data_IF_984041884818
#
_entry.id   IF_984041884818
#
_cell.length_a   1.000
_cell.length_b   1.000
_cell.length_c   1.000
_cell.angle_alpha   90.00
_cell.angle_beta   90.00
_cell.angle_gamma   90.00
#
_symmetry.space_group_name_H-M   'P 1'
#
loop_
_entity.id
_entity.type
_entity.pdbx_description
1 polymer ?
#
# COMPACT_ATOMS: atom_id res chain seq x y z
N UNK A 1 -54.48 35.36 -17.53
CA UNK A 1 -53.98 34.62 -16.24
C UNK A 1 -54.23 33.02 -16.63
N UNK A 2 -55.26 32.60 -16.84
CA UNK A 2 -55.33 31.26 -17.35
C UNK A 2 -54.93 31.02 -18.44
N UNK A 3 -54.21 31.41 -19.32
CA UNK A 3 -53.51 30.94 -20.50
C UNK A 3 -51.57 30.49 -19.97
N UNK A 4 -50.92 31.70 -19.14
CA UNK A 4 -50.03 31.52 -18.50
C UNK A 4 -49.54 30.27 -17.44
N UNK A 5 -50.48 29.86 -16.72
CA UNK A 5 -50.76 28.55 -15.67
C UNK A 5 -50.59 26.95 -16.55
N UNK A 6 -51.22 27.06 -17.87
CA UNK A 6 -51.66 26.13 -18.78
C UNK A 6 -49.67 25.51 -19.30
N UNK A 7 -49.32 26.52 -19.40
CA UNK A 7 -47.67 26.74 -20.01
C UNK A 7 -46.86 26.23 -18.91
N UNK A 8 -47.13 27.20 -17.78
CA UNK A 8 -46.00 26.22 -17.07
C UNK A 8 -46.30 25.00 -16.27
N UNK A 9 -47.80 24.41 -16.12
CA UNK A 9 -47.67 23.06 -15.90
C UNK A 9 -47.26 22.04 -16.75
N UNK A 10 -47.37 22.47 -18.49
CA UNK A 10 -46.91 21.66 -19.48
C UNK A 10 -45.34 21.58 -19.19
N UNK A 11 -44.24 22.78 -18.82
CA UNK A 11 -43.04 22.73 -18.96
C UNK A 11 -42.81 22.07 -17.22
N UNK A 12 -43.38 22.10 -16.42
CA UNK A 12 -43.45 21.02 -15.48
C UNK A 12 -43.39 20.08 -15.63
N UNK A 13 -44.17 18.93 -16.33
CA UNK A 13 -44.88 17.68 -16.51
C UNK A 13 -43.87 17.27 -17.82
N UNK A 14 -43.24 18.10 -18.57
CA UNK A 14 -42.37 17.70 -19.57
C UNK A 14 -40.83 17.37 -19.10
N UNK A 15 -40.56 18.33 -18.00
CA UNK A 15 -38.68 18.52 -17.05
C UNK A 15 -38.90 17.16 -16.03
N UNK A 16 -40.30 16.70 -15.67
CA UNK A 16 -40.66 15.77 -14.81
C UNK A 16 -40.68 14.25 -15.54
N UNK A 17 -41.16 14.29 -16.73
CA UNK A 17 -41.42 13.36 -17.92
C UNK A 17 -39.38 12.97 -18.35
N UNK A 18 -38.81 14.03 -18.52
CA UNK A 18 -37.63 13.92 -19.03
C UNK A 18 -36.89 13.58 -17.99
N UNK A 19 -36.61 13.83 -16.33
CA UNK A 19 -36.45 13.48 -15.10
C UNK A 19 -36.43 11.91 -15.18
N UNK A 20 -37.74 11.28 -15.24
CA UNK A 20 -38.52 10.39 -15.01
C UNK A 20 -37.80 9.34 -16.07
N UNK A 21 -38.02 9.53 -17.60
CA UNK A 21 -37.31 8.61 -18.17
C UNK A 21 -35.83 8.53 -18.51
N UNK A 22 -35.02 9.67 -17.60
CA UNK A 22 -33.72 8.81 -17.34
C UNK A 22 -33.22 8.18 -16.01
N UNK A 23 -34.34 8.03 -15.15
CA UNK A 23 -34.23 6.71 -14.27
C UNK A 23 -34.41 5.45 -14.74
N UNK A 24 -35.08 5.20 -15.63
CA UNK A 24 -35.82 3.76 -16.38
C UNK A 24 -34.80 3.30 -17.60
N UNK A 25 -33.52 4.00 -18.21
CA UNK A 25 -32.33 3.64 -18.15
C UNK A 25 -30.80 3.23 -17.63
N UNK A 26 -31.22 3.09 -16.26
CA UNK A 26 -30.06 2.78 -14.97
C UNK A 26 -30.35 1.23 -14.65
N UNK A 27 -30.85 0.34 -15.97
CA UNK A 27 -30.45 -1.15 -15.10
C UNK A 27 -30.01 -1.62 -16.73
N UNK A 28 -28.87 -1.40 -16.35
CA UNK A 28 -27.25 -1.68 -17.64
C UNK A 28 -26.34 -2.36 -16.77
N UNK A 29 -26.24 -3.60 -16.87
CA UNK A 29 -25.12 -4.26 -16.33
C UNK A 29 -24.12 -4.10 -15.43
N UNK A 30 -23.81 -4.90 -14.48
CA UNK A 30 -22.81 -4.15 -13.57
C UNK A 30 -21.05 -4.35 -13.50
N UNK A 31 -20.79 -3.48 -15.24
CA UNK A 31 -19.46 -3.64 -14.99
C UNK A 31 -18.73 -2.15 -15.85
N UNK A 32 -19.93 -1.03 -15.84
CA UNK A 32 -19.17 0.50 -16.31
C UNK A 32 -19.14 0.64 -15.26
N UNK A 33 -18.12 0.87 -14.42
CA UNK A 33 -17.64 1.99 -13.04
C UNK A 33 -18.42 3.51 -13.48
N UNK A 34 -19.34 3.69 -13.25
CA UNK A 34 -19.28 5.17 -13.71
C UNK A 34 -18.16 6.05 -12.88
N UNK A 35 -17.35 6.92 -13.96
CA UNK A 35 -16.49 7.52 -13.50
C UNK A 35 -17.09 8.79 -12.65
N UNK A 36 -18.17 9.07 -12.35
CA UNK A 36 -18.91 10.41 -12.10
C UNK A 36 -19.66 10.10 -10.89
N UNK A 37 -19.39 8.47 -9.91
CA UNK A 37 -20.25 8.25 -8.74
C UNK A 37 -19.27 7.58 -7.88
N UNK A 38 -19.32 7.51 -6.72
CA UNK A 38 -18.84 6.14 -5.88
C UNK A 38 -19.44 5.21 -6.09
N UNK A 39 -18.38 3.90 -6.31
CA UNK A 39 -18.97 2.82 -6.26
C UNK A 39 -19.68 1.85 -4.95
N UNK A 40 -20.69 0.74 -5.42
CA UNK A 40 -20.74 0.41 -4.44
C UNK A 40 -19.72 -0.34 -3.90
N UNK A 41 -19.27 -1.04 -4.15
CA UNK A 41 -17.75 -2.32 -3.66
C UNK A 41 -18.34 -3.05 -3.67
N UNK A 42 -17.40 -4.22 -2.48
CA UNK A 42 -17.80 -5.65 -2.51
C UNK A 42 -17.62 -5.73 -0.97
N UNK A 43 -18.13 -5.36 -0.20
CA UNK A 43 -17.85 -5.21 1.38
C UNK A 43 -19.52 -5.04 1.82
N UNK A 44 -20.08 -5.28 3.17
CA UNK A 44 -21.13 -4.69 3.50
C UNK A 44 -21.22 -3.21 3.97
N UNK A 45 -19.96 -2.69 4.24
CA UNK A 45 -19.39 -1.57 4.87
C UNK A 45 -19.43 -0.44 3.82
N UNK A 46 -18.56 -1.04 2.54
CA UNK A 46 -18.84 -0.09 1.42
C UNK A 46 -20.17 -0.40 0.60
N UNK A 47 -21.03 -0.61 0.70
CA UNK A 47 -22.36 -1.07 0.02
C UNK A 47 -23.48 0.22 1.26
N UNK A 48 -23.30 -0.07 2.68
CA UNK A 48 -23.54 0.81 3.72
C UNK A 48 -22.85 2.21 3.62
N UNK A 49 -21.71 2.59 3.21
CA UNK A 49 -21.09 3.83 2.76
C UNK A 49 -21.75 4.96 1.18
N UNK A 50 -21.76 3.71 0.10
CA UNK A 50 -22.40 4.03 -0.65
C UNK A 50 -23.75 4.45 -0.38
N UNK A 51 -25.02 3.85 0.22
CA UNK A 51 -26.22 4.19 0.47
C UNK A 51 -26.48 5.60 1.14
N UNK A 52 -25.10 5.88 1.92
CA UNK A 52 -25.38 6.86 2.75
C UNK A 52 -24.57 8.29 1.75
N UNK A 53 -23.95 7.99 0.97
CA UNK A 53 -23.85 8.75 -0.11
C UNK A 53 -24.55 9.16 -1.17
N UNK A 54 -25.29 8.04 -1.30
CA UNK A 54 -26.54 8.22 -2.37
C UNK A 54 -27.40 8.90 -1.43
N UNK A 55 -28.12 8.80 -0.42
CA UNK A 55 -29.24 10.04 0.65
C UNK A 55 -28.41 11.13 0.64
N UNK A 56 -26.82 11.54 0.74
CA UNK A 56 -26.32 13.11 1.11
C UNK A 56 -27.05 13.26 -0.21
N UNK A 57 -26.38 13.00 -1.33
CA UNK A 57 -26.47 13.48 -2.63
C UNK A 57 -27.94 13.33 -3.28
N UNK A 58 -29.27 13.12 -2.78
CA UNK A 58 -30.44 13.36 -3.01
C UNK A 58 -31.27 14.27 -2.25
N UNK A 59 -30.41 14.61 -0.98
CA UNK A 59 -30.84 15.90 -0.44
C UNK A 59 -29.99 16.88 -0.79
N UNK A 60 -28.98 17.24 -1.39
CA UNK A 60 -28.13 18.11 -2.16
C UNK A 60 -29.22 18.36 -2.74
N UNK A 61 -29.56 17.26 -4.26
CA UNK A 61 -30.14 17.58 -5.20
C UNK A 61 -31.44 18.35 -5.04
N UNK A 62 -32.60 18.04 -3.65
CA UNK A 62 -33.03 18.62 -3.25
C UNK A 62 -33.20 20.17 -2.76
N UNK A 63 -32.34 20.27 -2.05
CA UNK A 63 -31.71 21.49 -1.32
C UNK A 63 -31.39 22.77 -3.57
N UNK A 64 -30.83 22.04 -3.82
CA UNK A 64 -30.57 22.45 -5.18
C UNK A 64 -31.49 22.59 -6.30
N UNK A 65 -32.55 21.87 -6.30
CA UNK A 65 -33.96 21.98 -6.74
C UNK A 65 -34.56 23.33 -6.25
N UNK A 66 -34.35 23.82 -5.07
CA UNK A 66 -35.24 24.36 -4.69
C UNK A 66 -34.63 25.72 -4.44
N UNK A 67 -33.70 25.68 -4.22
CA UNK A 67 -32.62 26.91 -4.02
C UNK A 67 -32.75 27.49 -5.24
N UNK A 68 -32.08 26.73 -6.45
CA UNK A 68 -32.31 27.62 -7.97
C UNK A 68 -33.42 27.55 -8.43
N UNK A 69 -34.35 26.23 -8.09
CA UNK A 69 -36.02 27.04 -8.37
C UNK A 69 -36.44 28.23 -8.33
N UNK A 70 -36.57 28.59 -7.05
CA UNK A 70 -36.71 30.02 -6.43
C UNK A 70 -36.02 31.00 -6.77
N UNK A 71 -34.76 31.30 -6.95
CA UNK A 71 -33.96 31.99 -7.75
C UNK A 71 -34.10 32.60 -8.91
N UNK A 72 -34.65 31.40 -10.07
CA UNK A 72 -34.64 31.40 -11.26
C UNK A 72 -36.11 31.96 -11.51
N UNK A 73 -37.22 31.40 -10.64
CA UNK A 73 -38.49 32.05 -10.62
C UNK A 73 -38.75 33.56 -10.02
N UNK A 74 -37.73 33.92 -9.01
CA UNK A 74 -37.74 35.37 -8.99
C UNK A 74 -37.04 36.27 -9.98
N UNK A 75 -35.75 35.73 -10.78
CA UNK A 75 -35.00 36.36 -11.59
C UNK A 75 -36.47 36.56 -12.86
N UNK A 76 -36.74 35.45 -13.18
CA UNK A 76 -37.93 35.64 -14.16
C UNK A 76 -39.33 36.69 -13.74
N UNK A 77 -39.71 37.27 -12.83
CA UNK A 77 -41.03 37.26 -12.14
C UNK A 77 -40.33 38.87 -11.73
N UNK A 78 -39.36 39.06 -11.70
CA UNK A 78 -38.72 40.63 -10.68
C UNK A 78 -37.38 41.34 -11.75
N UNK A 79 -37.80 40.74 -13.65
CA UNK A 79 -37.09 41.43 -14.27
C UNK A 79 -37.42 42.80 -14.56
N UNK A 80 -36.09 43.86 -14.66
CA UNK A 80 -36.77 44.96 -15.53
C UNK A 80 -37.67 45.30 -16.42
N UNK A 81 -37.32 44.18 -17.28
CA UNK A 81 -38.40 44.22 -18.92
C UNK A 81 -40.05 44.15 -18.22
N UNK A 82 -40.34 43.55 -16.91
CA UNK A 82 -41.97 43.16 -16.69
C UNK A 82 -42.18 44.20 -15.82
N UNK A 83 -41.48 45.37 -15.61
CA UNK A 83 -41.66 46.51 -14.79
C UNK A 83 -41.96 46.41 -13.46
N UNK A 84 -40.93 45.25 -12.59
CA UNK A 84 -40.80 44.89 -11.61
C UNK A 84 -40.46 45.86 -10.73
N UNK A 85 -41.10 46.50 -9.90
CA UNK A 85 -40.78 47.47 -8.78
C UNK A 85 -39.78 46.50 -7.33
N UNK A 86 -38.32 47.28 -6.19
CA UNK A 86 -38.32 46.62 -6.01
C UNK A 86 -38.93 46.85 -4.61
N UNK A 87 -38.98 45.73 -3.76
CA UNK A 87 -39.49 45.93 -2.50
C UNK A 87 -38.71 46.33 -1.50
N UNK A 88 -39.68 46.97 -0.18
CA UNK A 88 -38.74 47.51 0.62
C UNK A 88 -39.11 46.93 1.54
N UNK A 89 -38.28 45.92 1.91
CA UNK A 89 -38.50 44.81 2.96
C UNK A 89 -37.13 44.81 3.33
N UNK A 90 -36.23 44.55 4.88
CA UNK A 90 -35.04 44.47 5.01
C UNK A 90 -34.91 42.60 6.09
N UNK A 91 -35.78 42.56 6.52
CA UNK A 91 -35.55 41.12 7.00
C UNK A 91 -36.95 40.46 6.76
N UNK A 92 -37.39 39.33 7.13
CA UNK A 92 -38.29 38.53 7.21
C UNK A 92 -38.15 36.85 8.40
N UNK A 93 -38.40 37.37 9.81
CA UNK A 93 -37.80 36.63 10.76
C UNK A 93 -37.99 34.75 10.68
N UNK A 94 -39.98 35.21 10.15
CA UNK A 94 -40.43 33.66 9.38
C UNK A 94 -38.98 32.83 8.90
N UNK A 95 -38.56 33.23 7.45
CA UNK A 95 -37.83 32.83 6.19
C UNK A 95 -36.46 32.62 7.09
N UNK A 96 -36.04 33.46 8.23
CA UNK A 96 -34.87 33.18 8.87
C UNK A 96 -34.66 32.04 9.59
N UNK A 97 -35.91 32.20 10.45
CA UNK A 97 -35.93 30.53 11.35
C UNK A 97 -35.92 29.09 10.21
N UNK A 98 -36.71 29.58 8.87
CA UNK A 98 -37.06 28.29 7.85
C UNK A 98 -35.90 28.05 7.61
N UNK A 99 -34.76 28.84 7.04
CA UNK A 99 -33.67 28.37 6.73
C UNK A 99 -32.45 28.05 7.70
N UNK A 100 -32.54 28.32 9.14
CA UNK A 100 -31.90 27.74 10.01
C UNK A 100 -32.47 26.39 10.71
N UNK A 101 -33.59 26.01 10.79
CA UNK A 101 -34.13 25.15 11.16
C UNK A 101 -34.39 23.83 10.40
N UNK A 102 -34.42 24.16 9.68
CA UNK A 102 -34.46 23.09 8.17
C UNK A 102 -33.15 22.27 7.93
N UNK A 103 -32.17 23.08 7.59
CA UNK A 103 -30.94 22.64 7.81
C UNK A 103 -30.31 21.91 8.86
N UNK A 104 -30.56 22.63 9.78
CA UNK A 104 -29.93 22.04 11.07
C UNK A 104 -30.87 20.17 11.73
N UNK A 105 -32.01 20.23 11.28
CA UNK A 105 -32.74 19.31 11.24
C UNK A 105 -32.10 18.12 10.35
N UNK A 106 -32.02 18.38 9.11
CA UNK A 106 -31.30 17.99 8.26
C UNK A 106 -30.16 17.07 8.68
N UNK A 107 -29.00 18.06 9.50
CA UNK A 107 -27.71 17.33 9.68
C UNK A 107 -28.22 16.18 11.04
N UNK A 108 -29.56 16.91 11.39
CA UNK A 108 -29.68 15.59 12.62
C UNK A 108 -29.91 14.44 12.34
N UNK A 109 -30.79 14.41 10.85
CA UNK A 109 -31.18 13.33 10.71
C UNK A 109 -30.37 12.66 10.05
N UNK A 110 -29.01 12.99 9.43
CA UNK A 110 -27.91 12.66 8.54
C UNK A 110 -26.76 11.73 9.55
N UNK A 111 -26.98 12.64 10.82
CA UNK A 111 -25.71 12.26 12.23
C UNK A 111 -26.07 10.75 12.48
N UNK A 112 -27.26 10.10 12.42
CA UNK A 112 -27.63 8.71 13.15
C UNK A 112 -26.96 7.62 11.97
N UNK A 113 -27.27 8.04 10.48
CA UNK A 113 -26.62 6.60 10.03
C UNK A 113 -25.11 6.77 9.74
N UNK A 114 -24.75 7.99 9.67
CA UNK A 114 -23.60 7.96 9.57
C UNK A 114 -22.44 7.53 10.99
N UNK A 115 -23.11 7.64 12.11
CA UNK A 115 -22.13 7.82 12.84
C UNK A 115 -22.38 6.25 13.46
N UNK A 116 -23.66 5.16 12.87
CA UNK A 116 -23.53 3.99 12.66
C UNK A 116 -22.59 3.19 11.61
N UNK A 117 -22.33 3.53 10.76
CA UNK A 117 -21.86 3.61 9.70
C UNK A 117 -20.58 3.76 10.33
N UNK A 118 -20.07 4.40 11.03
CA UNK A 118 -18.78 4.73 11.20
C UNK A 118 -18.05 3.59 12.42
N UNK A 119 -19.13 3.44 13.46
CA UNK A 119 -18.93 2.40 14.01
C UNK A 119 -18.70 1.44 13.76
N UNK A 120 -19.29 1.17 12.70
CA UNK A 120 -19.18 -0.28 11.97
C UNK A 120 -17.98 -0.85 11.47
N UNK A 121 -17.49 0.62 10.84
CA UNK A 121 -16.07 0.64 10.03
C UNK A 121 -14.83 0.67 11.07
N UNK A 122 -15.24 0.96 12.52
CA UNK A 122 -14.35 0.87 13.30
C UNK A 122 -13.96 -0.26 14.41
N UNK A 123 -14.98 -1.42 13.99
CA UNK A 123 -15.36 -2.46 14.48
C UNK A 123 -14.17 -3.40 14.18
N UNK A 124 -12.93 -3.32 14.69
CA UNK A 124 -11.78 -4.96 14.29
C UNK A 124 -12.11 -5.78 15.09
N UNK A 125 -12.60 -6.13 16.28
CA UNK A 125 -13.16 -7.03 17.06
C UNK A 125 -13.15 -7.84 16.36
N UNK A 126 -12.89 -9.40 16.88
CA UNK A 126 -12.87 -10.53 16.41
C UNK A 126 -12.47 -11.27 15.03
N UNK A 127 -11.40 -10.76 14.53
CA UNK A 127 -11.32 -11.61 13.24
C UNK A 127 -10.82 -12.58 12.95
N UNK A 128 -11.10 -13.06 11.94
CA UNK A 128 -11.32 -14.41 11.29
C UNK A 128 -9.20 -14.50 10.40
N UNK A 129 -8.80 -13.61 10.67
CA UNK A 129 -7.48 -13.37 9.87
C UNK A 129 -6.43 -12.24 10.28
N UNK A 130 -5.56 -11.84 10.50
CA UNK A 130 -4.73 -10.51 10.87
C UNK A 130 -3.56 -10.40 9.51
N UNK A 131 -3.51 -9.33 9.18
CA UNK A 131 -2.36 -9.11 8.17
C UNK A 131 -2.15 -8.26 8.50
N UNK A 132 -0.32 -8.15 9.13
CA UNK A 132 -0.22 -6.59 8.84
C UNK A 132 0.65 -6.16 7.23
N UNK A 133 0.26 -4.66 7.50
CA UNK A 133 0.77 -4.06 6.16
C UNK A 133 1.78 -3.07 6.51
N UNK A 134 2.67 -3.16 5.80
CA UNK A 134 3.97 -2.15 6.15
C UNK A 134 4.32 -1.61 5.09
N UNK A 135 4.23 0.37 4.91
CA UNK A 135 4.10 0.81 3.50
C UNK A 135 6.07 1.11 3.84
N UNK A 136 6.64 1.09 2.84
CA UNK A 136 7.82 2.24 2.58
C UNK A 136 8.22 2.44 0.60
N UNK A 137 9.16 3.60 0.61
CA UNK A 137 9.39 3.93 -0.34
C UNK A 137 9.38 2.96 -1.46
N UNK A 138 8.95 2.67 -2.45
CA UNK A 138 8.12 2.97 -2.91
C UNK A 138 7.07 1.59 -2.75
N UNK A 139 6.64 0.37 -2.08
CA UNK A 139 6.15 -0.90 -1.75
C UNK A 139 5.39 -0.90 -0.52
N UNK A 140 4.73 -1.95 -1.02
CA UNK A 140 4.19 -2.61 0.11
C UNK A 140 4.73 -3.79 1.06
N UNK A 141 4.37 -3.76 1.99
CA UNK A 141 5.08 -5.32 2.79
C UNK A 141 3.87 -6.00 2.95
N UNK A 142 3.86 -7.29 3.17
CA UNK A 142 2.49 -8.18 3.63
C UNK A 142 3.16 -9.02 4.50
N UNK A 143 2.14 -9.20 5.86
CA UNK A 143 2.68 -10.45 6.69
C UNK A 143 1.45 -10.82 7.39
N UNK A 144 1.19 -11.96 7.36
CA UNK A 144 0.10 -13.06 7.80
C UNK A 144 0.51 -12.91 9.29
N UNK A 145 -0.18 -12.74 10.33
CA UNK A 145 0.00 -13.04 11.21
C UNK A 145 -0.01 -13.88 12.06
N UNK A 146 -0.80 -14.98 11.51
CA UNK A 146 -0.99 -16.70 11.98
C UNK A 146 0.14 -17.76 11.05
N UNK A 147 1.28 -17.06 10.01
CA UNK A 147 1.44 -17.72 9.42
C UNK A 147 3.51 -17.03 9.53
N UNK A 148 4.12 -17.92 9.05
CA UNK A 148 5.59 -17.58 8.14
C UNK A 148 5.78 -16.58 7.18
N UNK A 149 4.38 -16.37 6.54
CA UNK A 149 4.29 -16.34 4.87
C UNK A 149 4.37 -14.42 5.20
N UNK A 150 5.49 -13.91 4.32
CA UNK A 150 5.77 -12.63 4.27
C UNK A 150 5.95 -12.21 2.87
N UNK A 151 5.67 -11.23 2.25
CA UNK A 151 6.44 -10.26 1.05
C UNK A 151 6.22 -9.60 0.60
N UNK A 152 7.27 -8.90 -0.13
CA UNK A 152 7.20 -7.37 -0.50
C UNK A 152 6.22 -7.42 -1.95
N UNK A 153 5.48 -6.45 -2.29
CA UNK A 153 4.52 -6.16 -3.41
C UNK A 153 4.95 -5.04 -4.01
N UNK A 154 5.24 -4.91 -5.30
CA UNK A 154 6.00 -4.02 -5.97
C UNK A 154 5.41 -3.53 -7.60
N UNK A 155 5.22 -2.33 -7.42
CA UNK A 155 4.74 -2.10 -9.32
C UNK A 155 5.41 -3.22 -10.38
N UNK A 156 4.38 -3.81 -10.88
CA UNK A 156 4.77 -4.67 -12.42
C UNK A 156 4.58 -3.94 -13.35
N UNK A 157 4.34 -2.98 -13.65
CA UNK A 157 4.32 -2.24 -14.74
C UNK A 157 5.55 -2.01 -15.13
N UNK A 158 5.80 -2.50 -16.39
CA UNK A 158 7.32 -2.37 -17.07
C UNK A 158 7.71 -0.69 -17.69
N UNK A 159 9.23 -0.72 -17.31
CA UNK A 159 9.71 0.63 -17.19
C UNK A 159 9.30 1.08 -18.86
N UNK A 160 9.56 0.76 -19.85
CA UNK A 160 8.91 1.13 -20.88
C UNK A 160 7.77 1.46 -21.24
N UNK A 161 6.44 1.11 -20.39
CA UNK A 161 5.34 2.04 -20.44
C UNK A 161 5.37 3.09 -19.63
N UNK A 162 5.88 2.75 -18.71
CA UNK A 162 6.46 4.20 -17.90
C UNK A 162 6.97 5.18 -19.00
N UNK A 163 7.92 5.08 -19.65
CA UNK A 163 8.57 6.08 -20.55
C UNK A 163 7.83 6.11 -21.51
N UNK A 164 6.56 5.62 -21.86
CA UNK A 164 6.01 5.82 -23.21
C UNK A 164 6.43 5.57 -24.49
N UNK A 165 7.52 4.31 -24.09
CA UNK A 165 7.97 3.36 -24.99
C UNK A 165 7.05 2.38 -25.56
N UNK A 166 6.45 1.66 -24.81
CA UNK A 166 5.60 1.03 -25.07
C UNK A 166 4.00 1.53 -25.07
N UNK A 167 2.40 0.68 -25.33
CA UNK A 167 1.17 1.13 -24.89
C UNK A 167 0.96 0.89 -23.43
N UNK A 168 0.14 1.48 -22.71
CA UNK A 168 -0.50 1.34 -21.65
C UNK A 168 -1.36 0.43 -21.73
N UNK A 169 -1.30 -0.38 -20.14
CA UNK A 169 -2.31 -1.40 -20.26
C UNK A 169 -3.53 -0.91 -19.17
N UNK A 170 -4.57 -1.59 -19.53
CA UNK A 170 -6.03 -0.99 -18.77
C UNK A 170 -5.42 -0.46 -17.63
N UNK A 171 -4.84 -0.85 -17.26
CA UNK A 171 -4.21 -1.64 -15.57
C UNK A 171 -3.07 -0.46 -15.17
N UNK A 172 -2.52 0.18 -15.74
CA UNK A 172 -1.58 1.04 -15.91
C UNK A 172 -1.35 1.47 -14.82
N UNK A 173 -0.21 1.34 -13.63
CA UNK A 173 -0.06 1.65 -12.79
C UNK A 173 -0.64 0.91 -11.44
N UNK A 174 -1.40 0.25 -11.79
CA UNK A 174 -2.39 -0.79 -10.67
C UNK A 174 -2.17 -2.14 -10.64
N UNK A 175 -1.08 -2.65 -11.07
CA UNK A 175 -0.90 -3.96 -11.20
C UNK A 175 0.70 -4.03 -10.31
N UNK A 176 0.32 -5.31 -9.42
CA UNK A 176 2.02 -5.75 -8.81
C UNK A 176 2.44 -7.17 -8.66
N UNK A 177 3.23 -7.47 -8.87
CA UNK A 177 4.16 -8.68 -9.29
C UNK A 177 3.70 -9.76 -7.72
N UNK A 178 3.42 -9.55 -6.85
CA UNK A 178 2.76 -10.07 -5.42
C UNK A 178 1.61 -9.18 -4.98
N UNK A 179 0.24 -10.00 -5.38
CA UNK A 179 -0.81 -9.19 -4.87
C UNK A 179 -1.30 -9.85 -3.39
N UNK A 180 -1.70 -9.28 -2.30
CA UNK A 180 -2.55 -9.78 -1.05
C UNK A 180 -3.31 -10.54 -1.73
N UNK A 181 -3.53 -11.80 -0.90
CA UNK A 181 -4.43 -13.14 -0.91
C UNK A 181 -5.47 -13.10 0.12
N UNK A 182 -6.87 -12.92 0.32
CA UNK A 182 -7.15 -12.89 1.55
C UNK A 182 -8.97 -14.31 1.07
N UNK A 183 -9.14 -14.53 2.08
CA UNK A 183 -10.14 -15.29 1.51
C UNK A 183 -11.37 -14.39 1.90
N UNK A 184 -12.72 -15.03 0.79
CA UNK A 184 -14.01 -14.42 1.05
C UNK A 184 -14.82 -15.18 2.56
N UNK A 185 -15.87 -14.00 2.63
CA UNK A 185 -16.85 -14.60 3.60
C UNK A 185 -16.14 -14.46 5.26
N UNK A 186 -14.98 -14.18 5.02
CA UNK A 186 -13.91 -13.63 6.24
C UNK A 186 -13.92 -12.62 6.97
N UNK A 187 -13.54 -11.89 7.87
CA UNK A 187 -13.77 -10.68 8.71
C UNK A 187 -11.66 -10.99 8.64
N UNK A 188 -11.44 -10.06 8.04
CA UNK A 188 -9.75 -9.87 7.50
C UNK A 188 -9.37 -8.45 8.41
N UNK A 189 -8.58 -8.44 9.15
CA UNK A 189 -8.11 -7.30 10.21
C UNK A 189 -6.67 -6.87 9.64
N UNK A 190 -6.73 -5.47 9.09
CA UNK A 190 -5.03 -5.26 8.79
C UNK A 190 -4.58 -4.15 9.85
N UNK A 191 -3.71 -4.74 10.21
CA UNK A 191 -2.57 -3.81 10.94
C UNK A 191 -2.14 -2.84 10.18
N UNK A 192 -1.86 -1.70 9.98
CA UNK A 192 -1.58 -0.92 9.06
C UNK A 192 -0.09 0.48 9.60
N UNK A 193 0.78 0.02 8.94
CA UNK A 193 1.98 1.16 9.65
C UNK A 193 2.98 1.63 8.77
N UNK A 194 3.97 2.19 8.99
CA UNK A 194 5.16 2.62 7.70
C UNK A 194 6.59 2.20 8.32
N UNK A 195 7.66 1.87 8.04
CA UNK A 195 8.98 2.13 8.14
C UNK A 195 9.88 3.26 7.93
N UNK A 196 9.43 4.18 7.25
CA UNK A 196 9.76 5.60 6.51
C UNK A 196 8.90 6.84 6.40
N UNK A 197 8.16 7.16 5.62
CA UNK A 197 7.28 8.18 5.57
C UNK A 197 5.67 7.85 5.93
N UNK A 198 4.71 8.61 6.06
CA UNK A 198 3.63 8.30 5.82
C UNK A 198 3.01 7.95 4.69
N UNK A 199 2.36 6.87 4.49
CA UNK A 199 1.68 6.22 3.45
C UNK A 199 0.35 5.94 3.85
N UNK A 200 -1.01 5.64 2.91
CA UNK A 200 -1.99 5.58 2.80
C UNK A 200 -2.26 4.03 1.91
N UNK A 201 -2.65 3.18 2.73
CA UNK A 201 -3.47 1.88 2.25
C UNK A 201 -4.81 2.17 1.72
N UNK A 202 -5.06 2.33 0.48
CA UNK A 202 -6.66 2.40 0.17
C UNK A 202 -7.06 1.30 -0.82
N UNK A 203 -8.01 0.80 -0.66
CA UNK A 203 -8.57 -0.12 -1.79
C UNK A 203 -10.52 0.42 -1.61
N UNK A 204 -10.64 0.54 -2.72
CA UNK A 204 -12.04 1.85 -2.86
C UNK A 204 -13.10 0.67 -2.37
N UNK A 205 -12.84 -0.67 -3.17
CA UNK A 205 -13.67 -1.39 -3.47
C UNK A 205 -14.40 -2.21 -1.81
N UNK A 206 -13.74 -1.96 -0.85
CA UNK A 206 -13.71 -2.57 0.69
C UNK A 206 -14.06 -1.27 1.35
N UNK A 207 -13.95 -0.14 0.71
CA UNK A 207 -14.39 1.20 1.49
C UNK A 207 -12.97 1.36 2.94
N UNK A 208 -11.70 0.83 2.70
CA UNK A 208 -10.75 0.84 3.27
C UNK A 208 -9.93 1.83 3.03
N UNK A 209 -9.34 3.35 3.78
CA UNK A 209 -8.58 3.77 3.52
C UNK A 209 -7.52 4.24 5.26
N UNK A 210 -6.88 4.15 4.88
CA UNK A 210 -6.32 4.09 6.25
C UNK A 210 -4.60 4.67 6.51
N UNK A 211 -4.44 5.50 6.85
CA UNK A 211 -2.94 5.74 6.60
C UNK A 211 -1.98 4.78 7.71
N UNK A 212 -0.47 4.85 6.72
CA UNK A 212 0.12 3.99 7.49
C UNK A 212 1.25 4.83 7.93
N UNK A 213 1.45 5.12 9.56
CA UNK A 213 2.30 5.64 9.58
C UNK A 213 3.31 5.60 10.48
N UNK A 214 4.72 6.12 11.23
CA UNK A 214 5.74 5.53 11.48
C UNK A 214 5.44 5.32 12.72
N UNK A 215 5.88 4.03 13.38
CA UNK A 215 5.93 4.25 14.91
C UNK A 215 4.67 3.93 15.92
N UNK A 216 3.65 4.07 14.59
CA UNK A 216 1.92 3.84 14.96
C UNK A 216 1.23 2.55 14.11
N UNK A 217 0.93 2.20 14.50
CA UNK A 217 -0.24 0.68 14.44
C UNK A 217 -1.51 0.90 13.99
N UNK A 218 -2.28 1.45 13.31
CA UNK A 218 -3.75 2.00 12.29
C UNK A 218 -4.18 0.66 11.86
N UNK A 219 -5.72 0.63 12.81
CA UNK A 219 -6.28 -0.88 12.00
C UNK A 219 -7.67 -0.50 11.44
N UNK A 220 -7.81 -1.25 10.63
CA UNK A 220 -8.99 -1.21 9.52
C UNK A 220 -9.38 -3.02 9.59
N UNK A 221 -10.46 -3.05 8.56
CA UNK A 221 -10.92 -4.67 8.84
C UNK A 221 -11.95 -4.15 6.93
N UNK A 222 -12.08 -5.83 6.69
CA UNK A 222 -12.69 -5.89 5.47
C UNK A 222 -13.27 -7.59 5.73
N UNK A 223 -14.37 -7.51 5.37
CA UNK A 223 -15.07 -8.77 4.63
C UNK A 223 -15.49 -9.03 3.18
N UNK A 224 -14.72 -9.49 2.61
CA UNK A 224 -15.37 -9.45 0.95
C UNK A 224 -16.37 -10.37 0.60
N UNK A 225 -17.63 -10.31 -0.06
CA UNK A 225 -18.74 -10.96 -0.38
C UNK A 225 -17.83 -11.84 -1.49
N UNK A 226 -17.30 -11.36 -2.37
CA UNK A 226 -17.25 -11.97 -3.47
C UNK A 226 -15.64 -12.17 -4.14
N UNK A 227 -15.42 -13.25 -4.57
CA UNK A 227 -14.16 -13.74 -5.41
C UNK A 227 -13.85 -12.97 -6.34
N UNK A 228 -12.31 -11.96 -6.36
CA UNK A 228 -11.86 -10.82 -7.22
C UNK A 228 -10.92 -10.43 -7.16
N UNK A 229 -10.31 -9.49 -7.94
CA UNK A 229 -9.95 -8.90 -7.86
C UNK A 229 -9.81 -7.53 -7.78
N UNK A 230 -8.92 -6.85 -6.78
CA UNK A 230 -9.38 -5.56 -6.34
C UNK A 230 -7.98 -4.59 -6.01
N UNK A 231 -8.30 -3.61 -7.03
CA UNK A 231 -7.06 -2.44 -7.21
C UNK A 231 -7.51 -1.35 -6.18
N UNK A 232 -6.21 -0.61 -6.06
CA UNK A 232 -6.03 0.43 -4.81
C UNK A 232 -4.74 1.23 -5.02
N UNK A 233 -4.28 1.90 -4.54
CA UNK A 233 -3.29 3.14 -4.37
C UNK A 233 -2.68 3.49 -2.90
N UNK A 234 -1.25 3.63 -3.08
CA UNK A 234 -0.80 4.74 -2.09
C UNK A 234 -2.04 5.84 -2.10
N UNK A 235 -2.58 6.43 -1.29
CA UNK A 235 -3.42 7.47 -0.86
C UNK A 235 -2.92 8.89 -0.10
N UNK A 236 -1.87 8.63 0.27
CA UNK A 236 -1.24 9.83 1.66
C UNK A 236 0.80 10.13 0.11
N UNK A 237 0.75 11.94 0.15
CA UNK A 237 2.14 11.79 -0.82
C UNK A 237 3.10 11.33 -0.11
N UNK A 238 3.40 10.70 -0.23
CA UNK A 238 4.53 9.67 0.39
C UNK A 238 6.45 9.78 -0.39
N UNK A 239 6.53 11.18 -1.98
CA UNK A 239 7.63 11.53 -2.76
C UNK A 239 7.48 10.85 -3.66
N UNK A 240 8.54 11.20 -4.71
CA UNK A 240 8.24 10.65 -5.90
C UNK A 240 7.97 9.62 -6.42
N UNK A 241 8.22 8.67 -5.95
CA UNK A 241 7.06 7.24 -6.79
C UNK A 241 5.85 7.54 -6.30
N UNK A 242 5.17 8.14 -5.33
CA UNK A 242 3.75 7.47 -4.78
C UNK A 242 2.70 7.06 -5.72
N UNK A 243 2.89 7.58 -6.75
CA UNK A 243 2.04 6.36 -7.54
C UNK A 243 2.59 5.54 -8.00
N UNK A 244 3.76 5.01 -7.68
CA UNK A 244 4.04 3.76 -8.02
C UNK A 244 4.29 2.94 -7.47
N UNK A 245 3.13 2.89 -6.40
CA UNK A 245 3.18 1.96 -5.27
C UNK A 245 1.48 1.16 -4.98
N UNK A 246 1.22 0.48 -5.95
CA UNK A 246 -0.56 0.35 -6.33
C UNK A 246 -0.64 -0.77 -4.88
N UNK A 247 -1.46 -1.08 -4.61
CA UNK A 247 -2.28 -1.90 -4.36
C UNK A 247 -3.38 -2.93 -4.92
N UNK A 248 -2.94 -4.30 -4.42
CA UNK A 248 -3.74 -5.59 -5.61
C UNK A 248 -3.90 -6.59 -4.78
N UNK A 249 -5.56 -6.60 -4.46
CA UNK A 249 -5.89 -7.77 -3.29
C UNK A 249 -6.82 -8.65 -4.24
N UNK A 250 -6.55 -10.29 -4.25
CA UNK A 250 -6.74 -11.11 -4.92
C UNK A 250 -8.19 -11.86 -3.57
N UNK A 251 -9.30 -11.59 -3.34
CA UNK A 251 -10.22 -12.17 -2.89
C UNK A 251 -10.48 -14.01 -3.38
N UNK A 252 -10.36 -14.78 -2.87
CA UNK A 252 -10.54 -16.05 -2.71
C UNK A 252 -11.47 -16.62 -2.04
N UNK A 253 -12.32 -17.62 -3.19
CA UNK A 253 -12.90 -18.82 -2.22
C UNK A 253 -12.29 -19.16 -0.86
N UNK A 254 -12.71 -19.68 0.39
CA UNK A 254 -11.83 -20.23 1.29
C UNK A 254 -11.04 -21.09 0.86
N UNK A 255 -11.58 -22.44 0.56
CA UNK A 255 -10.72 -23.73 -0.33
C UNK A 255 -9.53 -23.49 -0.72
N UNK A 256 -9.97 -22.58 -1.83
CA UNK A 256 -8.84 -21.89 -3.05
C UNK A 256 -8.07 -20.93 -1.31
N UNK A 257 -8.18 -20.21 -1.07
CA UNK A 257 -7.38 -19.58 0.07
C UNK A 257 -6.18 -20.83 0.64
N UNK A 258 -7.23 -21.73 1.34
CA UNK A 258 -6.49 -22.33 2.47
C UNK A 258 -5.63 -23.05 1.87
N UNK A 259 -6.09 -23.45 0.14
CA UNK A 259 -4.89 -24.63 -0.55
C UNK A 259 -3.59 -23.46 -1.34
N UNK A 260 -3.74 -22.26 -1.43
CA UNK A 260 -2.96 -20.89 -1.94
C UNK A 260 -1.64 -20.43 -0.20
N UNK A 261 -2.49 -20.94 0.58
CA UNK A 261 -1.72 -20.50 1.82
C UNK A 261 -0.75 -21.58 1.92
N UNK A 262 -1.44 -22.57 2.27
CA UNK A 262 -0.41 -24.11 2.47
C UNK A 262 1.06 -24.24 1.29
N UNK A 263 0.56 -23.55 -0.02
CA UNK A 263 1.34 -23.81 -0.97
C UNK A 263 2.53 -22.81 -0.80
N UNK A 264 2.65 -21.19 -0.11
CA UNK A 264 2.89 -20.13 0.62
C UNK A 264 4.16 -20.78 1.33
N UNK A 265 3.55 -21.10 2.49
CA UNK A 265 4.18 -22.01 3.52
C UNK A 265 4.96 -23.21 3.71
N UNK A 266 4.36 -23.69 2.57
CA UNK A 266 5.79 -24.91 1.86
C UNK A 266 6.60 -24.55 1.26
N UNK A 267 6.40 -23.20 0.53
CA UNK A 267 7.25 -22.18 -0.15
C UNK A 267 8.48 -21.94 0.82
N UNK A 268 8.25 -21.02 1.90
CA UNK A 268 8.50 -20.74 3.24
C UNK A 268 9.06 -21.87 3.80
N UNK A 269 9.03 -23.19 4.40
CA UNK A 269 9.13 -24.13 5.21
C UNK A 269 10.64 -24.51 4.50
N UNK A 270 10.58 -25.01 2.96
CA UNK A 270 11.68 -25.55 2.03
C UNK A 270 12.80 -24.42 1.82
N UNK A 271 12.14 -23.37 1.56
CA UNK A 271 13.46 -21.69 2.10
C UNK A 271 14.49 -22.13 3.49
N UNK A 272 13.17 -22.40 4.68
CA UNK A 272 14.14 -22.05 5.96
C UNK A 272 14.73 -23.67 5.88
N UNK A 273 14.09 -25.02 5.40
CA UNK A 273 14.93 -25.92 5.09
C UNK A 273 16.64 -26.50 4.70
N UNK A 274 16.82 -25.27 3.73
CA UNK A 274 17.78 -24.88 2.31
C UNK A 274 18.63 -24.04 3.14
N UNK A 275 18.08 -23.12 4.14
CA UNK A 275 19.01 -22.08 4.74
C UNK A 275 19.47 -23.05 5.76
N UNK A 276 18.71 -23.25 6.95
CA UNK A 276 19.58 -24.20 7.91
C UNK A 276 20.73 -25.44 6.84
N UNK A 277 20.44 -26.06 5.71
CA UNK A 277 20.96 -27.18 4.94
C UNK A 277 22.30 -26.41 4.67
N UNK A 278 22.11 -25.02 4.41
CA UNK A 278 23.55 -24.28 3.68
C UNK A 278 24.55 -23.76 4.72
N UNK A 279 23.82 -23.33 6.14
CA UNK A 279 24.63 -23.38 7.13
C UNK A 279 25.02 -24.36 8.08
N UNK A 280 24.41 -25.09 7.73
CA UNK A 280 25.30 -26.87 8.65
C UNK A 280 26.21 -27.34 7.75
N UNK A 281 26.43 -26.96 6.66
CA UNK A 281 27.52 -27.60 5.26
C UNK A 281 29.01 -26.99 5.86
N UNK A 282 29.78 -28.02 6.31
CA UNK A 282 31.11 -26.91 6.67
C UNK A 282 32.00 -27.52 5.89
N UNK A 283 32.43 -26.28 5.29
CA UNK A 283 33.78 -26.45 4.25
C UNK A 283 34.91 -26.98 4.91
N UNK A 284 35.65 -27.84 3.96
CA UNK A 284 37.01 -27.89 4.64
C UNK A 284 37.53 -26.61 3.97
N UNK A 285 38.98 -26.53 4.99
CA UNK A 285 40.37 -25.69 4.73
C UNK A 285 40.37 -25.41 3.00
N UNK A 286 40.86 -26.52 1.99
CA UNK A 286 41.17 -26.26 1.07
C UNK A 286 39.96 -25.62 0.33
N UNK A 287 38.72 -26.27 0.20
CA UNK A 287 37.64 -25.38 -0.13
C UNK A 287 37.21 -23.92 0.06
N UNK A 288 37.41 -23.88 1.78
CA UNK A 288 37.38 -22.50 1.90
C UNK A 288 38.72 -21.32 1.38
N UNK A 289 39.54 -21.34 1.49
CA UNK A 289 41.04 -20.91 0.87
C UNK A 289 40.86 -20.85 -1.10
N UNK A 290 40.54 -21.86 -1.51
CA UNK A 290 39.68 -21.50 -2.95
C UNK A 290 38.65 -20.58 -3.33
N UNK A 291 37.62 -20.85 -2.79
CA UNK A 291 36.45 -19.58 -3.11
C UNK A 291 36.92 -18.86 -2.47
N UNK A 292 37.60 -18.59 -1.30
CA UNK A 292 37.85 -17.21 -0.35
C UNK A 292 38.68 -16.20 -1.27
N UNK A 293 40.10 -17.21 -1.96
CA UNK A 293 41.17 -16.35 -3.26
C UNK A 293 39.95 -16.13 -4.61
N UNK A 294 38.75 -16.87 -4.71
CA UNK A 294 38.23 -16.57 -6.07
C UNK A 294 37.54 -14.86 -5.57
N UNK A 295 36.68 -15.40 -4.63
CA UNK A 295 36.14 -13.86 -3.79
C UNK A 295 36.48 -12.74 -3.29
N UNK A 296 38.37 -12.67 -2.91
CA UNK A 296 38.62 -12.01 -2.85
C UNK A 296 39.49 -11.35 -3.83
N UNK A 297 39.98 -12.22 -5.10
CA UNK A 297 40.42 -11.55 -6.26
C UNK A 297 39.12 -10.78 -7.13
N UNK A 298 38.30 -11.37 -6.83
CA UNK A 298 36.84 -10.65 -7.84
C UNK A 298 36.29 -9.52 -7.00
N UNK A 299 36.65 -9.34 -5.77
CA UNK A 299 35.30 -7.92 -4.91
C UNK A 299 36.72 -7.20 -3.92
N UNK A 300 37.77 -7.89 -3.72
CA UNK A 300 38.54 -7.41 -2.22
C UNK A 300 39.55 -6.71 -3.05
N UNK A 301 40.23 -7.28 -3.99
CA UNK A 301 42.05 -7.47 -4.26
C UNK A 301 41.77 -5.77 -5.04
N UNK A 302 40.81 -4.96 -5.58
CA UNK A 302 41.10 -3.77 -6.14
C UNK A 302 41.61 -2.82 -5.40
N UNK A 303 40.77 -2.61 -3.92
CA UNK A 303 41.39 -1.89 -2.84
C UNK A 303 42.81 -2.40 -1.95
N UNK A 304 42.53 -3.83 -1.34
CA UNK A 304 43.24 -4.10 -0.62
C UNK A 304 44.51 -4.85 -1.36
N UNK A 305 44.80 -4.71 -2.18
CA UNK A 305 45.86 -5.53 -3.34
C UNK A 305 45.82 -6.91 -3.74
N UNK A 306 46.35 -7.83 -4.59
CA UNK A 306 46.11 -9.18 -4.42
C UNK A 306 47.10 -9.87 -3.74
N UNK A 307 47.88 -8.61 -3.37
CA UNK A 307 48.79 -9.58 -2.16
C UNK A 307 48.32 -9.62 -0.89
N UNK A 308 47.07 -8.80 -0.17
CA UNK A 308 46.85 -8.12 0.92
C UNK A 308 47.21 -6.88 1.48
N UNK A 309 48.14 -6.36 0.60
CA UNK A 309 49.63 -5.35 1.37
C UNK A 309 48.55 -4.32 1.20
N UNK A 310 47.40 -4.20 1.24
CA UNK A 310 46.83 -2.44 0.88
C UNK A 310 47.79 -1.30 -0.20
N UNK A 311 46.82 0.23 -0.53
CA UNK A 311 47.82 1.45 -0.61
C UNK A 311 47.66 2.05 1.09
N UNK A 312 49.30 2.33 1.04
CA UNK A 312 49.90 2.77 2.49
C UNK A 312 48.75 4.58 2.71
N UNK A 313 48.03 4.46 3.28
CA UNK A 313 47.59 5.73 3.61
C UNK A 313 46.46 5.92 2.38
N UNK A 314 45.65 5.04 2.07
CA UNK A 314 44.37 4.95 1.26
C UNK A 314 43.97 3.94 1.72
N UNK A 315 44.28 3.05 1.40
CA UNK A 315 43.61 1.18 1.96
C UNK A 315 44.38 0.70 2.73
N UNK A 316 43.59 -0.33 3.87
CA UNK A 316 44.59 -0.33 4.91
C UNK A 316 45.44 -2.32 4.83
N UNK A 317 46.32 -2.48 5.05
CA UNK A 317 46.56 -4.13 4.55
C UNK A 317 45.68 -5.42 5.05
N UNK A 318 45.46 -5.90 4.54
CA UNK A 318 45.19 -7.37 5.67
C UNK A 318 46.15 -8.07 5.86
N UNK A 319 47.22 -7.85 5.10
CA UNK A 319 48.56 -8.81 5.33
C UNK A 319 49.04 -8.70 6.82
N UNK A 320 49.19 -9.08 7.75
CA UNK A 320 49.50 -8.71 9.34
C UNK A 320 48.53 -7.51 9.75
N UNK A 321 47.65 -7.73 9.49
CA UNK A 321 46.12 -6.89 10.03
C UNK A 321 45.82 -7.52 11.81
N UNK A 322 46.02 -6.67 12.52
CA UNK A 322 45.77 -7.39 13.50
C UNK A 322 43.86 -7.57 13.97
N UNK A 323 43.36 -6.21 13.05
CA UNK A 323 41.75 -6.72 13.06
C UNK A 323 41.34 -7.76 12.15
N UNK A 324 42.31 -8.39 10.93
CA UNK A 324 41.66 -9.51 10.20
C UNK A 324 42.75 -11.15 11.32
N UNK A 325 43.82 -10.86 11.77
CA UNK A 325 44.51 -11.69 12.79
C UNK A 325 43.49 -12.20 14.30
N UNK A 326 43.55 -10.92 15.03
CA UNK A 326 43.29 -11.21 16.09
C UNK A 326 41.47 -11.12 16.61
N UNK A 327 40.72 -10.57 15.81
CA UNK A 327 39.33 -10.32 16.14
C UNK A 327 38.16 -10.89 14.70
N UNK A 328 38.31 -12.32 14.88
CA UNK A 328 37.45 -13.03 13.51
C UNK A 328 35.97 -12.13 14.04
N UNK A 329 35.25 -11.85 15.29
CA UNK A 329 33.72 -11.66 14.72
C UNK A 329 33.99 -10.32 14.34
N UNK A 330 34.73 -9.40 14.72
CA UNK A 330 35.05 -7.97 14.17
C UNK A 330 36.03 -7.65 12.62
N UNK A 331 35.88 -8.92 12.21
CA UNK A 331 36.58 -8.86 10.86
C UNK A 331 35.08 -9.43 9.81
N UNK A 332 34.45 -10.23 10.44
CA UNK A 332 33.29 -11.23 10.16
C UNK A 332 32.05 -9.77 9.56
N UNK A 333 31.85 -8.72 10.90
CA UNK A 333 31.21 -7.69 10.66
C UNK A 333 31.43 -6.52 10.22
N UNK A 334 32.51 -6.16 9.54
CA UNK A 334 33.29 -5.60 8.86
C UNK A 334 33.12 -5.92 7.43
N UNK A 335 32.93 -6.82 7.30
CA UNK A 335 33.04 -7.55 5.53
C UNK A 335 31.39 -7.80 5.58
N UNK A 336 30.80 -8.09 6.11
CA UNK A 336 28.89 -7.59 6.49
C UNK A 336 28.32 -5.96 6.20
N UNK A 337 28.59 -5.31 7.17
CA UNK A 337 27.93 -4.27 7.53
C UNK A 337 28.97 -3.21 6.59
N UNK A 338 30.25 -3.18 6.35
CA UNK A 338 31.23 -2.41 6.23
C UNK A 338 31.38 -1.45 7.32
N UNK A 339 32.26 -0.31 6.95
CA UNK A 339 32.93 0.22 8.15
C UNK A 339 32.61 2.06 8.20
N UNK A 340 31.58 2.55 8.46
CA UNK A 340 31.02 3.87 8.61
C UNK A 340 32.17 5.16 8.56
N UNK A 341 32.09 5.86 7.73
CA UNK A 341 32.78 7.04 7.33
C UNK A 341 34.32 6.32 6.65
N UNK A 342 34.28 5.44 6.22
CA UNK A 342 35.38 4.95 5.15
C UNK A 342 35.11 4.42 4.32
N UNK A 343 35.96 4.31 2.68
CA UNK A 343 35.24 3.51 1.21
C UNK A 343 35.43 2.04 1.74
N UNK A 344 35.45 1.18 2.73
CA UNK A 344 34.66 -0.32 2.96
C UNK A 344 33.51 0.10 3.11
N UNK A 345 32.55 -0.60 1.89
CA UNK A 345 31.59 -0.55 2.09
C UNK A 345 30.72 -2.06 2.45
N UNK A 346 29.45 -2.22 2.60
CA UNK A 346 28.94 -3.40 2.92
C UNK A 346 28.72 -4.49 2.02
N UNK A 347 29.05 -5.79 2.48
CA UNK A 347 28.96 -6.93 1.03
C UNK A 347 27.70 -7.79 1.57
N UNK A 348 27.35 -7.46 2.95
CA UNK A 348 25.81 -8.73 2.91
C UNK A 348 24.89 -8.73 1.91
N UNK A 349 24.56 -7.99 1.17
CA UNK A 349 23.91 -7.51 -0.15
C UNK A 349 24.52 -8.49 -1.38
N UNK A 350 25.65 -8.56 -1.70
CA UNK A 350 26.38 -8.72 -2.60
C UNK A 350 26.99 -10.25 -2.89
N UNK A 351 27.42 -10.47 -1.87
CA UNK A 351 27.85 -12.28 -1.08
C UNK A 351 26.93 -12.78 -0.18
N UNK A 352 27.11 -14.00 -0.59
CA UNK A 352 26.16 -15.36 -0.02
C UNK A 352 27.23 -15.71 1.44
N UNK A 353 26.45 -16.01 2.24
CA UNK A 353 27.25 -16.08 3.93
C UNK A 353 28.41 -17.47 3.83
N UNK A 354 28.38 -18.01 2.86
CA UNK A 354 29.31 -19.16 2.31
C UNK A 354 30.44 -18.25 1.60
N UNK A 355 30.35 -17.45 1.01
CA UNK A 355 31.27 -16.35 0.42
C UNK A 355 31.95 -15.86 1.36
N UNK A 356 31.28 -15.07 2.29
CA UNK A 356 32.10 -14.34 3.25
C UNK A 356 32.65 -14.83 4.31
N UNK A 357 32.29 -16.27 4.58
CA UNK A 357 32.98 -17.33 5.15
C UNK A 357 34.14 -17.46 4.57
N UNK A 358 34.11 -18.22 3.38
CA UNK A 358 35.37 -18.49 2.63
C UNK A 358 36.33 -17.54 2.41
N UNK A 359 36.34 -15.87 2.18
CA UNK A 359 36.78 -15.03 1.82
C UNK A 359 37.89 -14.11 3.44
N UNK A 360 36.86 -14.30 4.38
CA UNK A 360 37.19 -14.30 5.37
C UNK A 360 38.59 -15.29 5.95
N UNK A 361 38.25 -16.07 5.74
CA UNK A 361 38.89 -17.94 6.09
C UNK A 361 40.13 -17.67 5.27
N UNK A 362 40.08 -17.09 3.85
CA UNK A 362 41.28 -16.45 3.09
C UNK A 362 42.51 -15.90 3.54
N UNK A 363 41.50 -14.10 4.04
CA UNK A 363 42.32 -13.57 4.54
C UNK A 363 42.96 -13.13 6.02
N UNK A 364 42.56 -14.53 6.39
CA UNK A 364 42.93 -14.99 7.58
C UNK A 364 44.01 -16.07 8.09
N UNK A 365 44.42 -16.73 6.58
CA UNK A 365 45.45 -18.05 6.16
C UNK A 365 45.94 -17.36 4.92
N UNK A 366 45.88 -16.48 4.28
CA UNK A 366 46.47 -16.13 3.27
C UNK A 366 47.70 -14.99 3.68
N UNK A 367 48.62 -15.26 1.76
CA UNK A 367 49.93 -14.12 2.34
C UNK A 367 50.96 -13.96 3.47
N UNK A 368 51.28 -15.23 4.16
CA UNK A 368 51.74 -15.31 5.75
C UNK A 368 50.80 -15.17 6.78
N UNK A 369 49.84 -14.61 6.49
CA UNK A 369 48.68 -14.85 7.59
C UNK A 369 48.46 -16.25 8.01
N UNK A 370 48.25 -16.75 8.98
CA UNK A 370 48.27 -18.53 9.47
C UNK A 370 47.54 -18.74 10.87
N UNK A 371 46.13 -17.76 10.98
CA UNK A 371 45.37 -18.18 12.19
C UNK A 371 45.35 -19.70 12.01
N UNK A 372 45.26 -20.48 11.33
CA UNK A 372 44.48 -21.66 11.20
C UNK A 372 42.66 -22.02 11.08
N UNK A 373 42.16 -20.60 11.43
CA UNK A 373 40.63 -20.31 11.40
C UNK A 373 39.87 -20.91 10.46
N UNK A 374 38.53 -21.52 10.74
CA UNK A 374 38.11 -22.00 9.27
C UNK A 374 36.53 -21.36 9.81
N UNK A 375 35.90 -20.10 8.61
CA UNK A 375 35.11 -19.49 9.02
C UNK A 375 34.03 -20.05 8.70
N UNK A 376 32.73 -20.58 8.97
CA UNK A 376 31.87 -21.15 8.28
C UNK A 376 30.46 -20.38 7.82
N UNK A 377 29.70 -20.79 7.08
CA UNK A 377 28.54 -19.50 6.74
C UNK A 377 27.91 -19.56 8.21
N UNK A 378 27.04 -20.73 8.93
CA UNK A 378 26.97 -20.34 10.47
C UNK A 378 27.37 -19.18 11.53
N UNK A 379 28.87 -19.29 11.25
CA UNK A 379 29.61 -18.04 12.23
C UNK A 379 29.33 -17.12 11.40
N UNK A 380 29.60 -16.49 10.18
CA UNK A 380 28.62 -15.50 9.64
C UNK A 380 27.38 -14.71 9.92
N UNK A 381 26.59 -16.19 9.69
CA UNK A 381 24.84 -15.96 10.18
C UNK A 381 24.80 -15.44 11.75
N UNK A 382 26.03 -15.70 12.50
CA UNK A 382 25.59 -15.30 14.07
C UNK A 382 26.41 -13.89 14.34
N UNK A 383 27.15 -13.67 13.30
CA UNK A 383 27.36 -12.07 13.67
C UNK A 383 26.27 -11.36 13.08
N UNK A 384 25.58 -11.80 11.68
CA UNK A 384 24.64 -10.67 10.86
C UNK A 384 23.59 -10.92 11.90
N UNK A 385 22.91 -11.80 12.63
CA UNK A 385 22.11 -12.09 13.76
C UNK A 385 22.30 -11.02 15.15
N UNK A 386 23.67 -10.43 15.55
CA UNK A 386 24.19 -9.85 16.61
C UNK A 386 24.06 -10.70 17.73
N UNK A 387 24.60 -12.10 17.28
CA UNK A 387 25.33 -13.04 18.54
C UNK A 387 27.08 -13.37 18.61
#
# INVERSE_FOLDING_TARGET
MKQQTTILAKWCATISALLFSSLLFAQETAEEVSSLNLRRGATDISGQVYDLHMLMFFICVGIAVVVFGVMFVSMYLHRKSRGAKPANFHENVKVEIAWTVIPFLILIFMAVPAANTLIAMEDTTEPDMTVLVTGSQWKWHYKYMDSDVEFYSLLATQREQIENKFAKTDNYLLEVDRPLVIPTGKKVRFLITSDDVIHSWWVPDFAVKKDANPGFINESWAKVNEPGIYRGQCAELCGKDHGYMPVVVIAKEPAEFDKWMGEQEEKVRRAKEEEQRLLSMNMSMDELMKEGERVYNATCAACHMPNGEGLPGVFPALKGSKMALEDQKGHIDIVLHGKSGTAMQAFNKMLSLKEIAAVVTYERNAWGNNTGDMVQAKDVNAVANGN
#
